data_IF_964552565736
#
_entry.id   IF_964552565736
#
_cell.length_a   1.000
_cell.length_b   1.000
_cell.length_c   1.000
_cell.angle_alpha   90.00
_cell.angle_beta   90.00
_cell.angle_gamma   90.00
#
_symmetry.space_group_name_H-M   'P 1'
#
loop_
_entity.id
_entity.type
_entity.pdbx_description
1 polymer ?
#
# COMPACT_ATOMS: atom_id res chain seq x y z
N UNK A 1 -12.56 -2.98 -28.48
CA UNK A 1 -11.53 -3.69 -28.41
C UNK A 1 -10.29 -3.34 -27.53
N UNK A 2 -10.61 -4.18 -26.54
CA UNK A 2 -9.91 -3.93 -24.63
C UNK A 2 -8.30 -4.69 -24.91
N UNK A 3 -7.50 -4.62 -23.81
CA UNK A 3 -6.14 -5.42 -24.11
C UNK A 3 -6.60 -6.79 -24.07
N UNK A 4 -7.88 -7.51 -24.15
CA UNK A 4 -8.01 -8.82 -24.02
C UNK A 4 -7.91 -9.61 -25.24
N UNK A 5 -6.86 -9.52 -26.10
CA UNK A 5 -6.33 -10.06 -27.19
C UNK A 5 -4.99 -11.07 -27.15
N UNK A 6 -4.49 -10.62 -25.79
CA UNK A 6 -2.96 -11.07 -25.12
C UNK A 6 -3.59 -12.39 -24.03
N UNK A 7 -3.68 -13.39 -25.00
CA UNK A 7 -3.84 -14.56 -24.42
C UNK A 7 -3.25 -14.91 -23.11
N UNK A 8 -3.24 -15.60 -21.90
CA UNK A 8 -1.75 -15.72 -21.07
C UNK A 8 -0.99 -17.12 -21.21
N UNK A 9 -1.82 -17.79 -22.34
CA UNK A 9 -0.54 -18.34 -23.05
C UNK A 9 0.19 -18.02 -24.13
N UNK A 10 -0.42 -16.86 -24.89
CA UNK A 10 0.78 -16.20 -25.56
C UNK A 10 1.71 -15.80 -24.61
N UNK A 11 1.68 -15.26 -23.88
CA UNK A 11 2.62 -14.67 -22.68
C UNK A 11 3.36 -15.94 -22.22
N UNK A 12 2.91 -17.02 -21.92
CA UNK A 12 4.04 -18.23 -21.79
C UNK A 12 4.68 -18.54 -22.91
N UNK A 13 4.73 -18.29 -24.08
CA UNK A 13 5.26 -18.41 -25.42
C UNK A 13 6.29 -17.86 -25.59
N UNK A 14 5.73 -16.63 -25.40
CA UNK A 14 6.98 -15.39 -25.52
C UNK A 14 7.98 -15.59 -24.31
N UNK A 15 8.06 -15.68 -23.11
CA UNK A 15 8.59 -15.87 -22.12
C UNK A 15 9.37 -17.27 -22.29
N UNK A 16 9.37 -18.22 -23.18
CA UNK A 16 10.11 -19.34 -23.34
C UNK A 16 10.84 -19.12 -24.13
N UNK A 17 10.39 -18.66 -25.41
CA UNK A 17 11.26 -17.56 -26.14
C UNK A 17 12.27 -17.21 -25.44
N UNK A 18 12.29 -15.97 -24.83
CA UNK A 18 13.05 -15.00 -24.35
C UNK A 18 14.14 -16.01 -23.22
N UNK A 19 13.76 -17.06 -22.45
CA UNK A 19 14.04 -17.84 -21.46
C UNK A 19 15.42 -18.79 -22.28
N UNK A 20 14.77 -19.20 -23.30
CA UNK A 20 15.93 -20.19 -24.44
C UNK A 20 17.14 -18.74 -25.04
N UNK A 21 16.54 -17.94 -25.39
CA UNK A 21 17.68 -16.81 -26.14
C UNK A 21 18.47 -16.07 -24.80
N UNK A 22 17.87 -15.58 -23.70
CA UNK A 22 18.90 -15.29 -22.61
C UNK A 22 19.70 -15.86 -21.83
N UNK A 23 18.82 -17.22 -21.94
CA UNK A 23 19.42 -18.12 -20.70
C UNK A 23 18.89 -17.68 -19.37
N UNK A 24 18.44 -18.85 -18.43
CA UNK A 24 17.52 -18.93 -17.16
C UNK A 24 18.75 -18.12 -16.11
N UNK A 25 19.94 -17.96 -16.47
CA UNK A 25 21.25 -17.42 -15.44
C UNK A 25 20.88 -16.24 -15.62
N UNK A 26 21.08 -15.80 -16.91
CA UNK A 26 20.95 -14.17 -17.19
C UNK A 26 20.01 -13.70 -16.86
N UNK A 27 18.40 -14.19 -17.06
CA UNK A 27 17.46 -13.45 -16.15
C UNK A 27 17.35 -14.07 -14.98
N UNK A 28 17.66 -14.62 -14.26
CA UNK A 28 17.93 -14.97 -13.00
C UNK A 28 19.07 -13.96 -11.99
N UNK A 29 19.92 -13.37 -12.72
CA UNK A 29 20.81 -12.54 -11.84
C UNK A 29 19.86 -10.82 -12.43
N UNK A 30 19.61 -10.49 -13.54
CA UNK A 30 19.10 -9.34 -13.40
C UNK A 30 17.23 -9.23 -12.97
N UNK A 31 16.92 -10.49 -13.08
CA UNK A 31 15.27 -10.72 -12.29
C UNK A 31 15.71 -10.41 -10.78
N UNK A 32 16.86 -10.67 -10.09
CA UNK A 32 17.01 -10.71 -8.87
C UNK A 32 17.43 -8.85 -8.41
N UNK A 33 17.80 -8.42 -8.92
CA UNK A 33 18.46 -6.79 -8.80
C UNK A 33 17.18 -5.98 -8.82
N UNK A 34 16.47 -6.10 -10.43
CA UNK A 34 15.32 -5.77 -10.31
C UNK A 34 14.30 -6.07 -9.75
N UNK A 35 13.93 -7.38 -9.39
CA UNK A 35 12.55 -7.66 -8.10
C UNK A 35 13.46 -7.29 -7.28
N UNK A 36 14.47 -7.16 -6.50
CA UNK A 36 14.87 -6.54 -5.15
C UNK A 36 14.31 -5.21 -5.27
N UNK A 37 14.58 -4.16 -6.39
CA UNK A 37 14.45 -2.96 -5.92
C UNK A 37 12.69 -2.89 -5.98
N UNK A 38 12.06 -3.58 -7.01
CA UNK A 38 10.28 -3.64 -6.87
C UNK A 38 9.72 -3.87 -6.01
N UNK A 39 10.58 -5.12 -5.26
CA UNK A 39 9.82 -5.32 -3.94
C UNK A 39 10.16 -4.46 -2.96
N UNK A 40 11.07 -3.54 -2.55
CA UNK A 40 11.61 -2.30 -1.95
C UNK A 40 10.40 -1.56 -2.02
N UNK A 41 10.54 -0.90 -3.46
CA UNK A 41 9.40 -0.16 -3.37
C UNK A 41 7.67 -0.45 -3.38
N UNK A 42 7.77 -1.90 -3.36
CA UNK A 42 6.20 -1.82 -2.84
C UNK A 42 5.97 -1.71 -1.38
N UNK A 43 7.35 -2.33 -0.73
CA UNK A 43 6.99 -2.32 0.77
C UNK A 43 6.62 -1.11 1.19
N UNK A 44 7.99 -0.52 0.86
CA UNK A 44 7.69 1.38 1.04
C UNK A 44 5.98 2.08 1.35
N UNK A 45 5.89 0.98 -0.29
CA UNK A 45 4.49 1.51 -0.72
C UNK A 45 3.28 1.46 0.42
N UNK A 46 3.64 -0.03 0.78
CA UNK A 46 2.04 -0.91 1.84
C UNK A 46 2.91 0.07 3.20
N UNK A 47 4.09 0.41 3.21
CA UNK A 47 4.47 0.64 4.94
C UNK A 47 3.53 2.35 4.80
N UNK A 48 3.91 3.38 3.67
CA UNK A 48 3.62 4.43 4.38
C UNK A 48 1.86 4.55 4.14
N UNK A 49 1.18 3.39 3.40
CA UNK A 49 -0.44 3.28 3.58
C UNK A 49 -0.74 3.01 5.02
N UNK A 50 0.10 2.06 5.72
CA UNK A 50 -0.06 2.31 6.91
C UNK A 50 -0.36 3.37 8.03
N UNK A 51 1.04 3.74 7.61
CA UNK A 51 0.97 4.85 8.34
C UNK A 51 -0.03 5.72 8.25
N UNK A 52 -0.54 6.57 7.54
CA UNK A 52 -1.75 7.24 7.00
C UNK A 52 -3.25 6.78 7.65
N UNK A 53 -3.29 5.29 8.00
CA UNK A 53 -4.29 4.97 8.86
C UNK A 53 -3.69 5.01 9.96
N UNK A 54 -2.78 4.72 11.10
CA UNK A 54 -2.11 5.09 12.37
C UNK A 54 -2.53 6.35 12.26
N UNK A 55 -1.83 7.09 11.79
CA UNK A 55 -2.09 8.83 12.21
C UNK A 55 -3.28 9.26 11.74
N UNK A 56 -4.34 8.88 11.43
CA UNK A 56 -5.71 8.89 11.24
C UNK A 56 -6.30 8.51 12.78
N UNK A 57 -6.05 7.48 12.94
CA UNK A 57 -6.12 6.65 14.75
C UNK A 57 -6.10 7.90 15.78
N UNK A 58 -4.84 8.09 15.70
CA UNK A 58 -4.54 8.98 16.70
C UNK A 58 -5.19 10.24 16.53
N UNK A 59 -5.51 10.97 15.58
CA UNK A 59 -6.05 12.49 15.55
C UNK A 59 -7.86 12.35 16.09
N UNK A 60 -8.28 11.06 15.82
CA UNK A 60 -9.34 10.92 15.56
C UNK A 60 -9.46 10.52 17.21
N UNK A 61 -8.52 9.83 18.11
CA UNK A 61 -8.85 9.78 19.30
C UNK A 61 -8.35 10.67 19.93
N UNK A 62 -7.40 11.94 19.74
CA UNK A 62 -7.40 13.18 20.48
C UNK A 62 -8.13 14.36 20.25
N UNK A 63 -9.14 14.43 19.34
CA UNK A 63 -10.28 15.31 18.95
C UNK A 63 -11.26 14.74 20.14
N UNK A 64 -12.06 13.39 20.10
CA UNK A 64 -12.35 12.69 21.19
C UNK A 64 -12.35 13.25 22.36
N UNK A 65 -11.10 13.14 23.11
CA UNK A 65 -11.19 14.08 24.38
C UNK A 65 -11.20 15.30 24.86
N UNK A 66 -10.86 15.88 23.41
CA UNK A 66 -11.22 17.48 23.17
C UNK A 66 -12.99 17.93 23.46
N UNK A 67 -13.05 17.26 22.42
CA UNK A 67 -15.17 17.62 22.76
C UNK A 67 -15.81 17.07 24.02
N UNK A 68 -15.55 15.46 24.56
CA UNK A 68 -16.04 15.24 25.70
C UNK A 68 -15.69 16.01 26.99
N UNK A 69 -14.42 16.58 26.96
CA UNK A 69 -14.12 17.68 27.68
C UNK A 69 -14.96 18.83 27.77
N UNK A 70 -15.20 19.54 26.41
CA UNK A 70 -16.08 20.81 26.43
C UNK A 70 -17.46 20.42 26.70
N UNK A 71 -17.40 19.35 26.35
CA UNK A 71 -18.92 18.97 26.78
C UNK A 71 -19.51 18.59 28.01
N UNK A 72 -18.42 18.24 28.76
CA UNK A 72 -18.48 18.31 30.43
C UNK A 72 -18.35 19.51 31.21
N UNK A 73 -17.37 20.36 30.76
CA UNK A 73 -17.48 21.97 31.13
C UNK A 73 -18.78 22.56 30.81
N UNK A 74 -19.65 22.66 29.34
CA UNK A 74 -20.60 23.24 29.57
C UNK A 74 -22.12 22.83 29.79
N UNK A 75 -21.74 21.72 30.75
CA UNK A 75 -23.07 20.91 31.08
C UNK A 75 -22.75 21.41 32.65
N UNK A 76 -22.25 21.35 33.28
CA UNK A 76 -21.96 22.31 34.51
C UNK A 76 -22.30 23.52 34.62
N UNK A 77 -22.27 24.25 33.82
CA UNK A 77 -22.77 25.60 34.00
C UNK A 77 -23.93 26.28 33.97
N UNK A 78 -24.78 24.73 33.22
CA UNK A 78 -26.42 25.10 33.35
C UNK A 78 -27.33 24.74 34.21
N UNK A 79 -26.44 23.97 35.01
CA UNK A 79 -27.07 23.31 36.69
C UNK A 79 -27.33 24.39 37.89
N UNK A 80 -26.23 25.07 37.67
CA UNK A 80 -26.35 25.88 38.36
C UNK A 80 -27.06 27.80 38.61
N UNK A 81 -27.63 27.85 37.81
CA UNK A 81 -28.52 28.73 37.36
C UNK A 81 -30.30 28.52 37.93
#
# INVERSE_FOLDING_TARGET
>A
MGLGGISPFQLLIVLAIVLVLFGGKRLRSLGGDLGGAIKGFRNSMKEGEKDDLTHEAERLADGSESARAADSAVKRERQDG
#
